data_IF_586595145195
#
_entry.id   IF_586595145195
#
_cell.length_a   1.000
_cell.length_b   1.000
_cell.length_c   1.000
_cell.angle_alpha   90.00
_cell.angle_beta   90.00
_cell.angle_gamma   90.00
#
_symmetry.space_group_name_H-M   'P 1'
#
loop_
_entity.id
_entity.type
_entity.pdbx_description
1 polymer ?
#
# COMPACT_ATOMS: atom_id res chain seq x y z
N UNK A 1 71.77 -45.92 23.27
CA UNK A 1 71.72 -45.21 21.96
C UNK A 1 69.76 -44.54 22.16
N UNK A 2 69.82 -43.30 22.35
CA UNK A 2 68.65 -42.46 21.92
C UNK A 2 67.28 -42.91 21.33
N UNK A 3 66.16 -42.57 21.72
CA UNK A 3 66.00 -41.86 22.90
C UNK A 3 65.32 -40.57 22.46
N UNK A 4 65.31 -39.96 21.04
CA UNK A 4 65.06 -38.85 20.56
C UNK A 4 64.43 -38.84 19.05
N UNK A 5 63.17 -39.41 19.24
CA UNK A 5 62.01 -39.29 17.96
C UNK A 5 60.85 -39.24 18.93
N UNK A 6 60.57 -38.69 19.79
CA UNK A 6 58.91 -38.49 20.73
C UNK A 6 58.88 -36.64 20.70
N UNK A 7 58.77 -36.00 19.82
CA UNK A 7 58.19 -34.63 19.85
C UNK A 7 58.80 -33.77 18.62
N UNK A 8 56.96 -33.49 17.74
CA UNK A 8 57.05 -33.26 16.62
C UNK A 8 55.45 -33.38 15.79
N UNK A 9 54.28 -33.67 16.44
CA UNK A 9 52.96 -33.28 15.87
C UNK A 9 52.99 -31.74 16.18
N UNK A 10 53.50 -30.92 15.79
CA UNK A 10 53.41 -29.63 16.29
C UNK A 10 51.76 -29.17 15.89
N UNK A 11 50.99 -28.84 16.32
CA UNK A 11 50.37 -27.25 16.42
C UNK A 11 49.06 -27.21 15.18
N UNK A 12 48.75 -28.48 13.97
CA UNK A 12 48.10 -28.24 13.86
C UNK A 12 46.52 -28.52 13.95
N UNK A 13 46.21 -29.28 15.04
CA UNK A 13 45.07 -29.64 15.58
C UNK A 13 44.19 -28.66 16.30
N UNK A 14 44.27 -27.48 16.49
CA UNK A 14 43.88 -25.95 17.17
C UNK A 14 43.93 -24.89 16.28
N UNK A 15 43.78 -24.78 15.06
CA UNK A 15 43.44 -24.00 14.32
C UNK A 15 42.19 -24.01 13.24
N UNK A 16 41.07 -25.28 13.49
CA UNK A 16 40.01 -25.36 12.33
C UNK A 16 38.63 -25.52 13.25
N UNK A 17 38.59 -25.41 14.74
CA UNK A 17 37.89 -25.13 15.69
C UNK A 17 37.00 -24.02 15.79
N UNK A 18 37.88 -22.75 15.92
CA UNK A 18 37.49 -21.05 15.96
C UNK A 18 36.82 -20.85 14.74
N UNK A 19 36.58 -21.13 13.63
CA UNK A 19 35.98 -20.67 12.43
C UNK A 19 34.83 -21.11 12.47
N UNK A 20 34.18 -21.94 12.92
CA UNK A 20 32.54 -22.29 13.45
C UNK A 20 32.22 -21.20 14.63
N UNK A 21 32.92 -19.97 15.02
CA UNK A 21 32.75 -18.78 15.92
C UNK A 21 31.94 -18.11 15.07
N UNK A 22 31.99 -17.96 13.77
CA UNK A 22 31.61 -16.74 13.02
C UNK A 22 30.66 -16.20 12.70
N UNK A 23 30.39 -14.97 13.28
CA UNK A 23 29.18 -14.84 13.87
C UNK A 23 28.13 -14.74 13.21
N UNK A 24 27.22 -15.37 13.86
CA UNK A 24 25.75 -14.87 14.03
C UNK A 24 26.03 -13.95 14.88
N UNK A 25 26.23 -12.48 14.06
CA UNK A 25 25.71 -11.19 13.98
C UNK A 25 23.99 -12.02 13.26
N UNK A 26 23.08 -11.43 14.81
CA UNK A 26 21.89 -11.08 14.32
C UNK A 26 21.25 -10.32 13.15
N UNK A 27 21.60 -10.68 11.87
CA UNK A 27 20.53 -10.16 10.86
C UNK A 27 19.45 -9.90 11.18
N UNK A 28 18.93 -9.65 12.58
CA UNK A 28 17.62 -8.42 12.83
C UNK A 28 17.89 -7.53 11.72
N UNK A 29 17.74 -7.62 10.29
CA UNK A 29 17.22 -6.69 9.33
C UNK A 29 16.38 -6.07 9.54
N UNK A 30 16.45 -4.48 10.15
CA UNK A 30 15.42 -4.12 10.82
C UNK A 30 14.41 -4.02 10.35
N UNK A 31 13.18 -4.37 10.79
CA UNK A 31 11.94 -5.31 9.98
C UNK A 31 11.22 -3.53 10.18
N UNK A 32 11.07 -3.63 8.89
CA UNK A 32 11.22 -2.03 7.89
C UNK A 32 10.07 -1.13 8.71
N UNK A 33 10.56 -0.06 9.38
CA UNK A 33 9.98 0.75 10.28
C UNK A 33 8.75 1.57 10.07
N UNK A 34 8.07 0.93 8.93
CA UNK A 34 6.48 1.33 9.04
C UNK A 34 5.82 0.89 10.02
N UNK A 35 6.37 0.99 11.08
CA UNK A 35 5.80 0.86 12.62
C UNK A 35 5.71 2.39 12.47
N UNK A 36 4.55 3.08 12.32
CA UNK A 36 4.15 4.17 12.68
C UNK A 36 5.28 5.27 11.95
N UNK A 37 4.53 5.51 10.65
CA UNK A 37 4.64 6.32 10.22
C UNK A 37 3.44 7.28 10.64
N UNK A 38 3.98 8.81 11.38
CA UNK A 38 3.59 9.19 12.37
C UNK A 38 2.12 10.20 11.71
N UNK A 39 1.16 9.35 11.43
CA UNK A 39 -0.61 9.71 10.78
C UNK A 39 -1.31 9.66 11.77
N UNK A 40 -1.95 10.69 12.19
CA UNK A 40 -3.13 11.17 13.43
C UNK A 40 -4.24 11.25 12.05
N UNK A 41 -5.44 11.24 13.17
CA UNK A 41 -6.46 11.44 12.71
C UNK A 41 -6.92 12.98 12.08
N UNK A 42 -7.48 13.27 11.71
CA UNK A 42 -7.87 14.38 10.87
C UNK A 42 -8.25 15.83 12.18
N UNK A 43 -8.64 16.84 11.99
CA UNK A 43 -9.65 17.42 13.03
C UNK A 43 -11.02 17.14 12.67
N UNK A 44 -11.73 17.66 13.80
CA UNK A 44 -13.03 17.08 13.28
C UNK A 44 -13.68 18.50 13.40
N UNK A 45 -13.03 19.32 12.59
CA UNK A 45 -13.85 20.39 11.90
C UNK A 45 -13.53 20.58 10.28
N UNK A 46 -12.63 19.40 10.17
CA UNK A 46 -12.47 19.01 8.49
C UNK A 46 -13.59 19.31 7.74
N UNK A 47 -13.80 19.64 6.44
CA UNK A 47 -14.84 20.35 5.44
C UNK A 47 -14.23 19.51 4.23
N UNK A 48 -15.29 18.79 3.54
CA UNK A 48 -15.22 18.47 2.26
C UNK A 48 -14.75 19.69 1.53
N UNK A 49 -14.74 21.15 1.48
CA UNK A 49 -13.88 21.58 1.04
C UNK A 49 -12.61 21.79 0.76
N UNK A 50 -12.03 21.19 2.48
CA UNK A 50 -10.40 21.54 3.12
C UNK A 50 -10.08 20.14 1.83
N UNK A 51 -10.87 19.37 1.05
CA UNK A 51 -10.21 18.09 0.30
C UNK A 51 -10.36 18.21 -0.91
N UNK A 52 -10.71 19.52 -1.22
CA UNK A 52 -10.49 20.27 -2.80
C UNK A 52 -9.32 20.60 -3.33
N UNK A 53 -8.98 19.71 -4.70
CA UNK A 53 -7.99 19.87 -5.43
C UNK A 53 -7.49 18.71 -6.05
N UNK A 54 -6.21 18.97 -6.71
CA UNK A 54 -5.68 17.47 -7.34
C UNK A 54 -4.74 16.79 -6.46
N UNK A 55 -4.85 15.66 -6.09
CA UNK A 55 -4.43 14.62 -5.71
C UNK A 55 -3.56 13.57 -6.29
N UNK A 56 -2.39 13.21 -5.65
CA UNK A 56 -1.99 12.45 -7.13
C UNK A 56 -1.42 11.03 -6.23
N UNK A 57 -0.72 10.00 -6.69
CA UNK A 57 -0.18 9.02 -6.27
C UNK A 57 1.13 8.13 -7.22
N UNK A 58 1.83 7.61 -6.87
CA UNK A 58 3.21 7.21 -7.91
C UNK A 58 3.55 5.23 -7.46
N UNK A 59 2.83 4.91 -8.22
CA UNK A 59 2.91 3.38 -7.90
C UNK A 59 4.79 2.79 -8.12
N UNK A 60 4.67 3.15 -9.25
CA UNK A 60 5.81 2.82 -10.07
C UNK A 60 6.58 3.78 -11.18
N UNK A 61 7.55 3.65 -11.60
CA UNK A 61 8.00 4.61 -12.54
C UNK A 61 7.27 4.52 -14.03
N UNK A 62 6.52 6.00 -14.01
CA UNK A 62 5.83 5.95 -15.07
C UNK A 62 4.42 5.57 -15.09
N UNK A 63 4.16 5.18 -13.67
CA UNK A 63 2.82 4.67 -13.39
C UNK A 63 2.24 6.00 -12.43
N UNK A 64 1.08 6.65 -12.75
CA UNK A 64 0.38 7.91 -12.09
C UNK A 64 -1.05 7.00 -11.90
N UNK A 65 -1.51 7.36 -10.52
CA UNK A 65 -3.09 8.21 -10.61
C UNK A 65 -3.35 9.42 -9.59
N UNK A 66 -4.49 10.19 -9.97
CA UNK A 66 -5.10 10.89 -10.10
C UNK A 66 -6.32 11.17 -9.76
N UNK A 67 -6.30 11.61 -8.45
CA UNK A 67 -7.83 11.73 -8.04
C UNK A 67 -7.92 13.50 -8.56
N UNK A 68 -8.86 14.36 -8.76
CA UNK A 68 -9.67 15.44 -8.70
C UNK A 68 -10.75 16.12 -8.02
N UNK A 69 -10.79 15.92 -6.92
CA UNK A 69 -11.64 16.41 -5.81
C UNK A 69 -12.53 17.81 -5.92
N UNK A 70 -13.58 17.71 -5.65
CA UNK A 70 -14.04 18.87 -5.91
C UNK A 70 -15.09 19.34 -4.44
N UNK A 71 -15.42 20.63 -4.13
CA UNK A 71 -16.03 21.26 -3.14
C UNK A 71 -17.69 20.95 -3.66
N UNK A 72 -17.84 20.65 -4.57
CA UNK A 72 -19.60 20.59 -4.24
C UNK A 72 -19.83 19.04 -4.27
N UNK A 73 -18.69 18.11 -3.60
CA UNK A 73 -19.09 16.96 -3.80
C UNK A 73 -18.82 15.60 -4.99
N UNK A 74 -18.15 16.18 -6.10
CA UNK A 74 -17.85 15.79 -7.14
C UNK A 74 -16.81 15.14 -7.57
N UNK A 75 -15.90 14.46 -8.22
CA UNK A 75 -14.58 13.98 -8.15
C UNK A 75 -14.87 13.70 -10.08
N UNK A 76 -13.15 13.65 -10.34
CA UNK A 76 -12.77 12.63 -11.18
C UNK A 76 -11.38 12.11 -10.73
N UNK A 77 -11.28 10.48 -11.77
CA UNK A 77 -10.20 9.85 -11.22
C UNK A 77 -9.13 10.03 -12.92
N UNK A 78 -7.90 10.27 -12.81
CA UNK A 78 -7.61 9.78 -14.40
C UNK A 78 -5.82 9.05 -13.70
N UNK A 79 -5.88 7.69 -14.22
CA UNK A 79 -4.95 6.97 -14.53
C UNK A 79 -4.09 6.90 -15.63
N UNK A 80 -2.85 7.22 -15.83
CA UNK A 80 -1.92 6.90 -16.78
C UNK A 80 -0.81 5.74 -16.38
N UNK A 81 -0.47 5.35 -17.13
CA UNK A 81 0.92 4.14 -17.20
C UNK A 81 1.70 4.32 -18.81
N UNK A 82 3.03 4.47 -18.43
CA UNK A 82 3.83 4.43 -19.63
C UNK A 82 4.94 3.14 -19.65
N UNK A 83 4.62 2.14 -18.66
CA UNK A 83 5.57 1.01 -18.43
C UNK A 83 4.92 -0.01 -19.32
N UNK A 84 5.98 -0.15 -20.54
CA UNK A 84 5.57 -1.11 -21.65
C UNK A 84 5.65 -2.71 -21.53
N UNK A 85 5.84 -2.97 -19.95
CA UNK A 85 5.95 -4.19 -19.91
C UNK A 85 4.72 -4.72 -18.89
N UNK A 86 3.33 -3.50 -18.86
CA UNK A 86 2.30 -3.88 -18.18
C UNK A 86 1.29 -3.95 -19.54
N UNK A 87 0.87 -2.63 -19.53
CA UNK A 87 0.24 -2.59 -21.33
C UNK A 87 0.92 -1.39 -21.37
N UNK A 88 1.39 -0.96 -22.51
CA UNK A 88 1.99 0.56 -23.27
C UNK A 88 0.96 0.85 -23.54
N UNK A 89 1.45 2.16 -22.86
CA UNK A 89 0.61 3.33 -23.26
C UNK A 89 -1.15 3.13 -22.62
N UNK A 90 -1.69 2.86 -21.53
CA UNK A 90 -3.08 2.10 -21.17
C UNK A 90 -3.43 3.44 -20.15
N UNK A 91 -4.32 4.50 -20.52
CA UNK A 91 -5.41 5.34 -19.93
C UNK A 91 -6.36 4.53 -19.34
N UNK A 92 -6.85 5.67 -18.25
CA UNK A 92 -8.09 5.62 -17.87
C UNK A 92 -8.94 6.60 -17.17
N UNK A 93 -10.12 7.58 -17.82
CA UNK A 93 -10.51 8.59 -16.71
C UNK A 93 -11.99 8.21 -16.76
N UNK A 94 -12.20 8.76 -15.47
CA UNK A 94 -13.95 8.80 -15.14
C UNK A 94 -14.48 10.26 -15.60
N UNK A 95 -16.30 10.17 -15.57
CA UNK A 95 -16.63 11.12 -15.90
C UNK A 95 -16.45 11.97 -14.63
N UNK A 96 -17.34 13.03 -14.36
CA UNK A 96 -17.46 13.81 -12.76
C UNK A 96 -18.77 13.14 -12.20
N UNK A 97 -18.16 12.30 -11.32
CA UNK A 97 -18.74 11.08 -10.47
C UNK A 97 -19.08 11.84 -9.29
N UNK A 98 -20.02 11.16 -8.18
CA UNK A 98 -19.74 11.83 -6.81
C UNK A 98 -19.24 10.84 -5.90
N UNK A 99 -18.73 11.88 -4.50
CA UNK A 99 -17.62 11.71 -3.78
C UNK A 99 -18.48 11.39 -2.25
N UNK A 100 -18.27 10.87 -1.35
CA UNK A 100 -19.02 10.97 -0.26
C UNK A 100 -17.71 11.12 1.10
N UNK A 101 -18.05 11.80 2.38
CA UNK A 101 -16.72 11.54 3.27
C UNK A 101 -17.77 11.01 4.55
N UNK A 102 -17.26 10.16 4.95
CA UNK A 102 -17.89 9.25 6.30
C UNK A 102 -17.03 9.58 7.51
N UNK A 103 -17.47 9.85 8.33
CA UNK A 103 -16.83 10.14 9.73
C UNK A 103 -17.49 9.10 11.02
N UNK A 104 -16.09 9.00 11.46
CA UNK A 104 -16.45 7.77 12.14
C UNK A 104 -16.65 8.49 14.12
N UNK A 105 -17.41 7.34 15.03
CA UNK A 105 -16.93 7.81 16.48
C UNK A 105 -15.80 8.31 17.04
N UNK A 106 -14.92 7.80 16.50
CA UNK A 106 -13.51 7.50 17.00
C UNK A 106 -12.45 9.05 16.39
N UNK A 107 -13.04 9.84 15.75
CA UNK A 107 -12.29 10.66 14.70
C UNK A 107 -12.08 10.10 13.40
N UNK A 108 -11.80 9.12 13.27
CA UNK A 108 -11.91 8.43 11.88
C UNK A 108 -12.05 9.59 10.48
N UNK A 109 -12.19 9.44 9.39
CA UNK A 109 -12.65 9.66 8.50
C UNK A 109 -12.20 9.38 7.39
N UNK A 110 -13.00 9.09 6.12
CA UNK A 110 -12.80 8.44 4.83
C UNK A 110 -13.62 9.20 3.95
N UNK A 111 -13.06 8.76 2.94
CA UNK A 111 -13.97 9.06 1.40
C UNK A 111 -14.11 7.88 0.58
N UNK A 112 -15.67 8.14 0.00
CA UNK A 112 -15.76 7.03 -0.73
C UNK A 112 -15.88 7.60 -1.60
N UNK A 113 -15.39 7.19 -2.67
CA UNK A 113 -15.53 7.77 -5.09
C UNK A 113 -15.88 6.50 -5.46
N UNK A 114 -17.32 7.09 -5.69
CA UNK A 114 -18.43 5.78 -6.54
C UNK A 114 -17.90 5.85 -8.12
N UNK A 115 -17.60 4.54 -8.53
CA UNK A 115 -17.32 4.60 -9.79
C UNK A 115 -15.43 4.80 -9.97
N UNK A 116 -15.36 5.19 -8.71
CA UNK A 116 -13.26 4.67 -9.05
C UNK A 116 -13.07 3.18 -9.12
N UNK A 117 -11.88 3.48 -9.07
CA UNK A 117 -11.21 2.07 -9.39
C UNK A 117 -9.48 1.59 -8.45
N UNK A 118 -9.52 0.84 -8.17
CA UNK A 118 -7.91 0.49 -7.28
C UNK A 118 -6.99 -0.13 -7.85
N UNK A 119 -5.92 1.12 -8.87
CA UNK A 119 -4.91 0.80 -9.41
C UNK A 119 -3.94 0.30 -8.60
N UNK A 120 -3.91 0.69 -7.21
CA UNK A 120 -2.36 0.30 -6.20
C UNK A 120 -2.48 -1.66 -6.67
N UNK A 121 -3.83 -2.50 -7.02
CA UNK A 121 -3.52 -3.79 -7.68
C UNK A 121 -3.11 -3.82 -8.57
N UNK A 122 -3.23 -3.06 -9.66
CA UNK A 122 -2.45 -2.98 -10.72
C UNK A 122 -3.90 -2.98 -12.06
N UNK A 123 -4.08 -2.38 -13.38
CA UNK A 123 -4.57 -2.76 -13.91
C UNK A 123 -5.81 -3.85 -14.20
N UNK A 124 -5.12 -5.25 -13.49
CA UNK A 124 -5.87 -6.21 -13.81
C UNK A 124 -7.06 -6.22 -12.78
N UNK A 125 -6.87 -5.40 -11.54
CA UNK A 125 -7.81 -5.45 -10.44
C UNK A 125 -8.97 -4.39 -10.53
N UNK A 126 -8.73 -3.43 -11.14
CA UNK A 126 -8.92 -2.05 -11.23
C UNK A 126 -10.16 -1.94 -12.11
N UNK A 127 -10.02 -2.88 -13.67
CA UNK A 127 -11.04 -3.63 -14.79
C UNK A 127 -11.85 -4.20 -14.15
N UNK A 128 -11.60 -5.17 -13.21
CA UNK A 128 -12.62 -6.23 -12.75
C UNK A 128 -13.03 -5.54 -11.28
N UNK A 129 -12.91 -4.20 -11.10
CA UNK A 129 -14.26 -3.43 -10.21
C UNK A 129 -14.44 -4.14 -9.06
N UNK A 130 -13.29 -4.55 -8.56
CA UNK A 130 -13.20 -5.07 -7.13
C UNK A 130 -13.79 -6.82 -7.06
N UNK A 131 -13.56 -7.08 -7.86
CA UNK A 131 -14.20 -8.55 -8.73
C UNK A 131 -12.90 -9.32 -8.30
N UNK A 132 -12.92 -10.84 -8.05
CA UNK A 132 -12.20 -11.52 -8.13
C UNK A 132 -11.66 -12.04 -9.23
N UNK A 133 -10.04 -12.64 -9.34
CA UNK A 133 -9.65 -13.16 -10.86
C UNK A 133 -9.97 -14.57 -10.70
N UNK A 134 -10.82 -15.13 -11.23
CA UNK A 134 -10.98 -16.28 -11.49
C UNK A 134 -12.79 -16.38 -11.77
N UNK A 135 -13.12 -16.40 -13.50
CA UNK A 135 -14.74 -16.34 -13.73
C UNK A 135 -15.36 -17.39 -13.04
N UNK A 136 -16.59 -17.73 -13.72
CA UNK A 136 -17.70 -18.66 -12.84
C UNK A 136 -17.67 -19.71 -13.35
N UNK A 137 -16.50 -20.39 -13.88
CA UNK A 137 -15.95 -21.67 -14.13
C UNK A 137 -14.84 -22.17 -12.55
N UNK A 138 -14.58 -21.48 -12.18
CA UNK A 138 -14.12 -21.98 -10.62
C UNK A 138 -14.83 -21.81 -9.47
N UNK A 139 -16.01 -21.30 -9.79
CA UNK A 139 -17.14 -20.91 -8.10
C UNK A 139 -18.23 -21.30 -8.59
N UNK A 140 -18.88 -22.03 -9.54
CA UNK A 140 -19.93 -22.24 -9.86
C UNK A 140 -21.14 -20.95 -10.01
N UNK A 141 -22.48 -20.93 -9.65
CA UNK A 141 -23.53 -20.14 -10.45
C UNK A 141 -23.48 -19.22 -9.20
N UNK A 142 -23.10 -19.42 -8.15
CA UNK A 142 -23.03 -18.65 -7.00
C UNK A 142 -22.20 -17.15 -6.74
N UNK A 143 -20.86 -17.71 -8.23
CA UNK A 143 -19.88 -16.66 -8.30
C UNK A 143 -18.89 -16.60 -7.58
N UNK A 144 -17.97 -15.79 -7.85
CA UNK A 144 -16.83 -15.67 -7.16
C UNK A 144 -17.05 -14.72 -5.68
N UNK A 145 -16.79 -15.12 -4.42
CA UNK A 145 -16.68 -13.59 -3.45
C UNK A 145 -16.00 -12.46 -3.66
N UNK A 146 -16.84 -11.39 -3.57
CA UNK A 146 -16.34 -9.88 -3.71
C UNK A 146 -15.00 -9.99 -3.11
N UNK A 147 -13.65 -9.18 -3.82
CA UNK A 147 -13.04 -8.97 -2.84
C UNK A 147 -12.98 -8.20 -1.96
N UNK A 148 -12.50 -8.55 -0.83
CA UNK A 148 -12.25 -7.64 0.68
C UNK A 148 -11.02 -6.89 0.94
N UNK A 149 -11.09 -5.73 1.15
CA UNK A 149 -9.61 -4.79 1.37
C UNK A 149 -10.13 -4.25 2.87
N UNK A 150 -8.70 -5.00 3.14
CA UNK A 150 -8.28 -4.41 4.31
C UNK A 150 -7.70 -3.17 4.59
N UNK A 151 -8.31 -2.35 6.03
CA UNK A 151 -7.96 -1.23 6.58
C UNK A 151 -6.94 -1.22 7.25
N UNK A 152 -6.04 -0.90 7.57
CA UNK A 152 -4.71 -1.29 8.71
C UNK A 152 -4.87 -0.39 9.81
N UNK A 153 -6.10 1.17 9.40
CA UNK A 153 -6.14 1.80 10.57
C UNK A 153 -7.13 1.32 11.68
N UNK A 154 -7.90 0.86 10.80
CA UNK A 154 -9.11 0.08 11.45
C UNK A 154 -9.56 -1.54 12.33
N UNK A 155 -8.19 -2.25 11.40
CA UNK A 155 -8.04 -3.69 11.30
C UNK A 155 -10.01 -4.32 11.03
N UNK A 156 -10.23 -3.28 9.78
CA UNK A 156 -11.12 -4.02 9.64
C UNK A 156 -11.37 -4.52 7.66
N UNK A 157 -12.30 -5.81 7.24
CA UNK A 157 -12.14 -5.63 5.88
C UNK A 157 -13.06 -4.44 5.53
N UNK A 158 -12.97 -3.73 4.43
CA UNK A 158 -13.82 -3.33 3.63
C UNK A 158 -13.98 -3.71 2.17
N UNK A 159 -15.46 -3.24 1.45
CA UNK A 159 -16.33 -4.12 0.47
C UNK A 159 -15.75 -2.54 -0.85
N UNK A 160 -14.99 -3.01 -1.29
CA UNK A 160 -14.67 -1.42 -2.59
C UNK A 160 -15.14 -2.31 -4.33
N UNK A 161 -16.41 -2.58 -4.21
CA UNK A 161 -16.85 -3.15 -5.50
C UNK A 161 -17.52 -1.89 -5.79
N UNK A 162 -17.55 -1.37 -7.51
CA UNK A 162 -17.86 -0.16 -8.07
C UNK A 162 -17.69 1.31 -7.31
N UNK A 163 -16.74 0.83 -6.26
CA UNK A 163 -16.43 2.15 -5.26
C UNK A 163 -14.56 2.57 -4.99
N UNK A 164 -13.91 3.05 -4.86
CA UNK A 164 -12.32 3.92 -4.13
C UNK A 164 -12.99 3.54 -3.03
N UNK A 165 -12.33 3.25 -1.99
CA UNK A 165 -13.04 3.51 -0.02
C UNK A 165 -11.21 4.20 0.34
N UNK A 166 -10.93 5.45 0.76
CA UNK A 166 -9.74 6.20 0.92
C UNK A 166 -10.19 6.36 2.34
N UNK A 167 -8.72 6.50 3.40
CA UNK A 167 -8.65 6.81 4.93
C UNK A 167 -8.12 8.14 4.92
N UNK A 168 -9.01 9.54 5.04
CA UNK A 168 -8.06 10.91 5.26
C UNK A 168 -7.10 10.36 6.45
N UNK A 169 -6.14 11.05 6.92
CA UNK A 169 -5.13 11.42 7.30
C UNK A 169 -4.53 12.60 7.70
N UNK A 170 -3.70 13.19 8.54
CA UNK A 170 -2.98 14.00 8.90
C UNK A 170 -1.62 13.34 9.13
N UNK A 171 -0.64 14.33 8.56
CA UNK A 171 0.85 13.26 8.89
C UNK A 171 1.33 14.76 9.96
N UNK A 172 2.98 14.55 10.05
CA UNK A 172 3.72 15.19 11.38
C UNK A 172 4.12 16.85 10.79
N UNK A 173 3.59 17.42 9.29
CA UNK A 173 3.46 18.59 9.17
C UNK A 173 2.57 19.16 9.07
N UNK A 174 1.18 18.53 9.31
CA UNK A 174 -0.12 19.14 9.36
C UNK A 174 -0.86 19.16 7.96
N UNK A 175 -0.16 18.27 7.16
CA UNK A 175 -0.46 18.03 5.85
C UNK A 175 -1.68 16.73 5.51
N UNK A 176 -2.57 17.14 4.71
CA UNK A 176 -3.70 15.84 4.61
C UNK A 176 -3.11 14.94 3.49
N UNK A 177 -3.37 13.56 3.80
CA UNK A 177 -3.38 12.60 2.77
C UNK A 177 -4.51 11.50 3.00
N UNK A 178 -4.39 10.90 1.61
CA UNK A 178 -5.51 10.15 1.53
C UNK A 178 -4.67 8.35 0.93
N UNK A 179 -5.22 7.85 2.49
CA UNK A 179 -4.21 6.15 2.07
C UNK A 179 -5.64 4.85 1.77
N UNK A 180 -4.79 4.43 0.93
CA UNK A 180 -5.29 3.08 0.24
C UNK A 180 -5.44 2.36 1.57
N UNK A 181 -6.62 1.07 1.46
CA UNK A 181 -6.75 0.16 1.84
C UNK A 181 -6.08 -0.92 1.20
N UNK A 182 -5.55 -2.22 1.82
CA UNK A 182 -5.19 -3.68 1.36
C UNK A 182 -5.76 -4.27 0.63
N UNK A 183 -4.98 -5.55 -0.27
CA UNK A 183 -5.29 -6.46 -0.67
C UNK A 183 -5.44 -7.86 0.04
N UNK A 184 -4.78 -7.59 1.24
CA UNK A 184 -4.51 -8.54 1.99
C UNK A 184 -3.79 -7.81 3.88
N UNK A 185 -4.23 -8.13 4.94
CA UNK A 185 -3.57 -7.98 6.50
C UNK A 185 -1.92 -8.09 5.90
N UNK A 186 -1.93 -9.25 5.46
CA UNK A 186 -0.23 -9.68 5.71
C UNK A 186 0.48 -8.84 4.83
N UNK A 187 -0.05 -8.30 3.46
CA UNK A 187 1.17 -7.41 2.41
C UNK A 187 0.99 -6.34 3.30
N UNK A 188 0.56 -5.68 4.33
CA UNK A 188 0.73 -4.18 4.17
C UNK A 188 2.01 -3.48 4.69
N UNK A 189 2.77 -4.59 5.59
CA UNK A 189 3.89 -3.15 5.91
C UNK A 189 5.23 -3.97 5.87
N UNK A 190 5.54 -5.22 4.73
CA UNK A 190 6.58 -6.05 5.05
C UNK A 190 7.27 -5.95 3.58
N UNK A 191 6.40 -5.31 2.18
CA UNK A 191 7.24 -5.63 0.97
C UNK A 191 7.15 -4.13 -0.01
N UNK A 192 6.47 -3.06 0.41
CA UNK A 192 5.91 -2.18 -0.54
C UNK A 192 5.82 -0.76 0.44
N UNK A 193 6.87 -0.12 0.31
CA UNK A 193 6.51 1.40 1.37
C UNK A 193 5.75 2.07 1.24
N UNK A 194 5.18 2.57 2.50
CA UNK A 194 3.54 2.93 2.81
C UNK A 194 3.37 4.22 1.92
N UNK A 195 4.23 5.16 1.43
CA UNK A 195 4.42 5.86 0.44
C UNK A 195 3.55 5.79 -0.30
N UNK A 196 3.98 4.59 -1.28
CA UNK A 196 3.15 4.10 -2.31
C UNK A 196 1.21 3.70 -2.46
N UNK A 197 1.43 4.00 -1.17
CA UNK A 197 -0.25 3.66 -1.01
C UNK A 197 -0.67 5.01 -0.03
N UNK A 198 -0.43 6.01 -0.83
CA UNK A 198 -1.33 7.23 -0.17
C UNK A 198 -0.92 8.45 -1.75
N UNK A 199 -2.39 8.74 -1.44
CA UNK A 199 -2.20 10.31 -2.33
C UNK A 199 -1.51 11.02 -1.66
N UNK A 200 -1.14 12.42 -2.01
CA UNK A 200 -0.47 13.67 -1.88
C UNK A 200 -1.10 15.00 -2.53
N UNK A 201 -1.40 16.31 -1.83
CA UNK A 201 -2.29 16.91 -2.90
C UNK A 201 -0.52 17.50 -3.99
N UNK A 202 -1.17 17.89 -4.82
CA UNK A 202 0.02 18.39 -6.30
C UNK A 202 -0.60 19.48 -6.31
N UNK A 203 -2.01 19.98 -6.34
CA UNK A 203 -2.60 21.42 -6.97
C UNK A 203 -3.54 22.02 -5.91
N UNK A 204 -3.27 23.06 -5.15
CA UNK A 204 -4.28 23.69 -4.37
C UNK A 204 -4.89 24.62 -5.40
N UNK A 205 -6.79 24.67 -5.19
CA UNK A 205 -7.77 25.68 -6.19
C UNK A 205 -7.15 27.12 -5.67
#
# INVERSE_FOLDING_TARGET
MNLERWLGISLWGILLATLAGGCVCSWAVPFSHCLQAPYSDPPSSLQPADLAGTWQTSYERGVVDKLMLRADGTFKQLYETRVAHIIRDYAYETGWNEWEMERFADGRVRIRLRGARYYLGGIRMAELDGKHFGGAQLWGEGGAPSYGFYDPIADETVHMVGELVLNVRVDSSGEFLLHHMWTSHDRGFAMSGCERSQFRRVEIP
#
